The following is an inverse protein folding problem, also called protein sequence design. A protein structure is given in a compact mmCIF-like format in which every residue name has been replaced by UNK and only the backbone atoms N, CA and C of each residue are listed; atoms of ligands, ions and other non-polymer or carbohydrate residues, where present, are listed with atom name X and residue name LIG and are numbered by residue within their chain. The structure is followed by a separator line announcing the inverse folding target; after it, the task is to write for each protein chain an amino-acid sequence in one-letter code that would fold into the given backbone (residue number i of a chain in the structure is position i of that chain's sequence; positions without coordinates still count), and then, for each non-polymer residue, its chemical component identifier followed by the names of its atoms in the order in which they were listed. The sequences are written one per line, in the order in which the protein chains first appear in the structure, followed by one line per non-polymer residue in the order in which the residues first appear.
data_IF_874432592725
#
_entry.id   IF_874432592725
#
_cell.length_a   1.000
_cell.length_b   1.000
_cell.length_c   1.000
_cell.angle_alpha   90.00
_cell.angle_beta   90.00
_cell.angle_gamma   90.00
#
_symmetry.space_group_name_H-M   'P 1'
#
loop_
_entity.id
_entity.type
_entity.pdbx_description
1 polymer ?
#
# COMPACT_ATOMS: atom_id res chain seq x y z
N UNK A 1 -19.97 5.46 -10.68
CA UNK A 1 -19.09 6.62 -10.19
C UNK A 1 -18.98 6.46 -8.78
N UNK A 2 -19.75 6.42 -8.04
CA UNK A 2 -19.87 6.78 -6.62
C UNK A 2 -19.02 6.21 -5.73
N UNK A 3 -19.35 4.32 -6.02
CA UNK A 3 -18.01 3.93 -5.45
C UNK A 3 -16.76 3.97 -5.86
N UNK A 4 -16.51 4.29 -6.65
CA UNK A 4 -14.97 4.88 -7.12
C UNK A 4 -14.53 5.73 -6.51
N UNK A 5 -15.23 6.75 -6.76
CA UNK A 5 -15.14 8.36 -5.33
C UNK A 5 -15.42 7.93 -4.56
N UNK A 6 -16.22 7.24 -3.78
CA UNK A 6 -16.23 6.44 -2.02
C UNK A 6 -14.85 6.13 -1.63
N UNK A 7 -14.06 5.22 -2.72
CA UNK A 7 -12.85 4.13 -2.42
C UNK A 7 -11.51 5.33 -2.53
N UNK A 8 -11.96 6.38 -3.05
CA UNK A 8 -10.90 7.79 -2.48
C UNK A 8 -10.70 8.81 -1.51
N UNK A 9 -12.34 8.82 -0.82
CA UNK A 9 -12.47 9.38 -0.04
C UNK A 9 -12.23 9.23 1.33
N UNK A 10 -10.73 10.08 1.50
CA UNK A 10 -9.44 9.53 2.10
C UNK A 10 -10.17 10.38 3.28
N UNK A 11 -10.60 10.12 4.89
CA UNK A 11 -11.02 10.54 5.86
C UNK A 11 -10.16 11.14 5.95
N UNK A 12 -10.86 12.46 6.78
CA UNK A 12 -10.24 14.55 6.91
C UNK A 12 -9.70 15.01 5.87
N UNK A 13 -9.27 14.41 4.41
CA UNK A 13 -9.34 15.10 3.08
C UNK A 13 -10.26 15.42 2.58
N UNK A 14 -11.15 14.07 2.41
CA UNK A 14 -12.12 14.48 1.20
C UNK A 14 -13.57 13.83 1.67
N UNK A 15 -14.70 14.61 1.81
CA UNK A 15 -16.30 14.25 2.13
C UNK A 15 -16.68 12.62 2.09
N UNK A 16 -17.51 11.87 2.61
CA UNK A 16 -17.86 11.12 2.25
C UNK A 16 -18.76 10.73 1.35
N UNK A 17 -18.98 9.91 0.41
CA UNK A 17 -19.53 9.74 -0.33
C UNK A 17 -21.22 9.05 -0.21
N UNK A 18 -22.36 9.74 -0.32
CA UNK A 18 -23.87 9.03 -0.20
C UNK A 18 -23.84 8.35 -1.23
N UNK A 19 -24.17 6.92 -0.90
CA UNK A 19 -24.71 5.63 -1.71
C UNK A 19 -25.67 5.11 -1.30
N UNK A 20 -26.79 5.08 -1.70
CA UNK A 20 -28.02 4.29 -1.48
C UNK A 20 -28.41 4.47 0.14
N UNK A 21 -28.24 5.56 0.46
CA UNK A 21 -29.24 6.20 1.44
C UNK A 21 -27.51 5.98 2.42
N UNK A 22 -26.55 5.40 2.27
CA UNK A 22 -25.47 5.38 3.09
C UNK A 22 -24.28 5.88 3.29
N UNK A 23 -23.49 6.54 3.87
CA UNK A 23 -22.45 7.23 4.01
C UNK A 23 -21.00 6.18 3.74
N UNK A 24 -20.48 6.15 2.57
CA UNK A 24 -19.32 5.46 2.19
C UNK A 24 -17.95 6.69 2.18
N UNK A 25 -17.03 5.93 2.74
CA UNK A 25 -15.36 6.28 2.62
C UNK A 25 -14.98 5.81 2.66
N UNK A 26 -13.11 5.88 2.47
CA UNK A 26 -12.11 5.21 1.85
C UNK A 26 -12.15 3.87 2.54
N UNK A 27 -11.94 2.48 1.95
CA UNK A 27 -12.22 1.81 2.71
C UNK A 27 -10.85 1.06 3.30
N UNK A 28 -9.28 1.94 3.01
CA UNK A 28 -8.13 1.48 3.07
C UNK A 28 -7.71 1.75 5.01
N UNK A 29 -8.34 2.62 5.54
CA UNK A 29 -8.34 2.33 6.79
C UNK A 29 -9.05 0.78 6.88
N UNK A 30 -10.00 0.38 7.08
CA UNK A 30 -10.15 -1.00 7.52
C UNK A 30 -9.27 -2.76 6.85
N UNK A 31 -9.67 -2.21 5.44
CA UNK A 31 -8.80 -3.34 4.49
C UNK A 31 -8.27 -2.36 3.28
N UNK A 32 -7.27 -2.06 3.35
CA UNK A 32 -6.51 -1.50 2.39
C UNK A 32 -6.02 -2.71 0.87
N UNK A 33 -5.98 -3.76 1.06
CA UNK A 33 -5.83 -4.95 0.16
C UNK A 33 -7.01 -5.89 0.33
N UNK A 34 -8.07 -6.59 -0.01
CA UNK A 34 -8.72 -6.96 0.48
C UNK A 34 -9.04 -8.70 0.19
N UNK A 35 -7.85 -9.20 0.55
CA UNK A 35 -7.17 -10.13 0.26
C UNK A 35 -8.21 -11.32 1.10
N UNK A 36 -8.88 -10.92 2.73
CA UNK A 36 -9.70 -11.86 3.35
C UNK A 36 -11.09 -11.78 2.49
N UNK A 37 -11.40 -10.90 2.10
CA UNK A 37 -12.85 -10.77 1.25
C UNK A 37 -12.52 -11.67 -0.22
N UNK A 38 -11.14 -11.19 -1.11
CA UNK A 38 -10.95 -12.13 -2.03
C UNK A 38 -10.77 -13.75 -1.35
N UNK A 39 -10.40 -14.30 -0.51
CA UNK A 39 -10.28 -15.85 -0.39
C UNK A 39 -12.38 -16.21 0.04
N UNK A 40 -12.76 -15.13 0.99
CA UNK A 40 -14.06 -15.29 1.33
C UNK A 40 -14.77 -15.96 -0.20
N UNK A 41 -14.58 -15.19 -1.00
CA UNK A 41 -14.73 -15.31 -2.33
C UNK A 41 -14.50 -16.61 -3.13
N UNK A 42 -13.69 -17.09 -2.64
CA UNK A 42 -13.58 -18.54 -3.12
C UNK A 42 -11.94 -17.93 -4.08
N UNK A 43 -10.99 -17.33 -3.50
CA UNK A 43 -9.94 -17.05 -4.40
C UNK A 43 -8.87 -18.43 -3.92
N UNK A 44 -8.07 -19.32 -4.18
CA UNK A 44 -7.07 -19.72 -3.73
C UNK A 44 -5.64 -19.07 -3.96
N UNK A 45 -5.63 -18.00 -4.26
CA UNK A 45 -4.11 -17.42 -4.76
C UNK A 45 -4.22 -15.65 -5.03
N UNK A 46 -3.74 -15.43 -3.90
CA UNK A 46 -3.75 -14.01 -3.99
C UNK A 46 -2.21 -13.10 -4.79
N UNK A 47 -2.43 -12.46 -4.95
CA UNK A 47 -1.34 -11.25 -5.67
C UNK A 47 -1.49 -10.17 -5.08
N UNK A 48 -0.80 -9.56 -3.40
CA UNK A 48 -1.04 -8.49 -3.56
C UNK A 48 0.15 -7.21 -4.26
N UNK A 49 -0.30 -6.66 -4.75
CA UNK A 49 0.65 -5.27 -5.30
C UNK A 49 0.24 -3.69 -4.04
N UNK A 50 1.30 -3.80 -3.35
CA UNK A 50 1.61 -2.95 -2.49
C UNK A 50 2.45 -1.86 -2.46
N UNK A 51 1.75 -0.31 -2.91
CA UNK A 51 2.34 0.89 -3.14
C UNK A 51 3.39 1.00 -2.14
N UNK A 52 3.72 0.72 -0.86
CA UNK A 52 4.97 1.06 0.09
C UNK A 52 4.24 2.31 0.90
N UNK A 53 5.45 3.01 1.12
CA UNK A 53 5.34 4.05 2.09
C UNK A 53 6.56 4.20 1.84
N UNK A 54 6.67 6.44 2.28
CA UNK A 54 7.89 6.24 2.20
C UNK A 54 8.76 5.95 3.36
N UNK A 55 9.58 5.29 2.79
CA UNK A 55 10.50 4.74 3.82
C UNK A 55 12.08 5.83 4.27
N UNK A 56 12.29 6.74 3.07
CA UNK A 56 13.56 7.26 2.85
C UNK A 56 13.19 8.72 2.66
N UNK A 57 12.24 9.50 3.85
CA UNK A 57 12.10 10.89 3.76
C UNK A 57 13.23 11.72 4.19
N UNK A 58 14.14 12.59 3.94
CA UNK A 58 14.75 13.69 3.88
C UNK A 58 14.67 14.14 5.77
N UNK A 59 13.58 14.55 5.48
CA UNK A 59 12.75 15.64 6.59
C UNK A 59 11.74 14.89 7.14
N UNK A 60 11.43 14.59 8.16
CA UNK A 60 10.25 14.62 8.78
C UNK A 60 8.49 15.44 8.29
N UNK A 61 7.53 15.10 7.81
CA UNK A 61 6.53 15.80 7.63
C UNK A 61 6.17 17.00 9.08
N UNK A 62 6.11 18.20 8.34
CA UNK A 62 5.72 19.41 8.84
C UNK A 62 4.72 19.80 8.77
N UNK A 63 4.64 19.97 10.36
CA UNK A 63 2.50 20.52 10.47
C UNK A 63 2.10 19.24 10.52
N UNK A 64 0.87 19.73 11.83
CA UNK A 64 -0.13 19.07 12.22
C UNK A 64 -0.89 17.59 11.21
N UNK A 65 -1.40 18.41 9.92
CA UNK A 65 -1.85 17.78 8.91
C UNK A 65 -1.34 17.02 8.23
N UNK A 66 0.02 17.11 7.89
CA UNK A 66 1.18 16.52 6.82
C UNK A 66 1.63 15.13 7.95
N UNK A 67 1.92 15.24 9.31
CA UNK A 67 2.34 14.37 10.70
C UNK A 67 0.87 13.20 10.39
N UNK A 68 0.02 13.57 11.16
CA UNK A 68 -1.24 12.76 10.60
C UNK A 68 -1.48 12.17 9.61
N UNK A 69 -1.16 12.36 8.02
CA UNK A 69 -1.67 11.54 6.85
C UNK A 69 0.08 10.70 6.72
N UNK A 70 0.95 11.20 6.98
CA UNK A 70 2.12 10.40 7.12
C UNK A 70 2.05 8.64 8.35
N UNK A 71 1.37 9.25 9.29
CA UNK A 71 1.01 8.51 10.18
C UNK A 71 -0.16 7.59 9.91
N UNK A 72 -1.33 8.03 9.02
CA UNK A 72 -2.23 7.07 9.13
C UNK A 72 -1.49 6.07 7.50
N UNK A 73 -0.47 6.71 6.79
CA UNK A 73 -0.09 5.80 5.64
C UNK A 73 0.73 4.48 5.94
N UNK A 74 1.73 4.69 7.65
CA UNK A 74 2.01 3.94 8.15
C UNK A 74 1.34 2.66 8.72
N UNK A 75 0.23 3.22 9.58
CA UNK A 75 -0.30 2.28 10.14
C UNK A 75 -1.42 1.44 8.62
N UNK A 76 -1.65 1.95 7.70
CA UNK A 76 -2.46 1.32 6.80
C UNK A 76 -1.73 0.33 6.03
N UNK A 77 -0.21 0.74 6.17
CA UNK A 77 0.96 -0.14 5.58
C UNK A 77 1.26 -1.43 6.81
N UNK A 78 1.07 -1.02 7.85
CA UNK A 78 1.36 -2.50 9.23
C UNK A 78 -0.23 -3.13 8.90
N UNK A 79 -0.86 -2.50 8.77
CA UNK A 79 -2.74 -3.27 8.68
C UNK A 79 -2.57 -4.41 7.68
N UNK A 80 -1.82 -3.84 6.11
CA UNK A 80 -1.65 -4.55 5.21
C UNK A 80 -0.98 -5.93 5.18
N UNK A 81 0.49 -5.32 5.97
CA UNK A 81 1.29 -6.74 6.64
C UNK A 81 0.20 -7.91 7.01
N UNK A 82 -0.38 -6.68 8.14
CA UNK A 82 -1.11 -7.76 9.53
C UNK A 82 -2.03 -8.56 8.57
N UNK A 83 -2.81 -8.43 7.38
CA UNK A 83 -3.51 -8.82 7.00
C UNK A 83 -3.26 -10.03 5.51
N UNK A 84 -1.92 -9.40 5.34
CA UNK A 84 -1.26 -11.02 4.59
C UNK A 84 -0.77 -12.01 5.30
N UNK A 85 -0.11 -11.76 6.43
CA UNK A 85 0.54 -12.73 7.46
C UNK A 85 -0.68 -13.49 7.32
N UNK A 86 -1.95 -12.97 8.24
CA UNK A 86 -3.20 -14.01 8.78
C UNK A 86 -3.92 -14.70 7.10
N UNK A 87 -3.26 -14.49 6.12
CA UNK A 87 -3.75 -15.12 4.65
C UNK A 87 -2.46 -16.44 4.72
N UNK A 88 -1.56 -16.13 4.98
CA UNK A 88 -0.28 -17.10 5.15
C UNK A 88 -1.02 -18.45 5.38
N UNK A 89 -0.76 -19.58 4.98
CA UNK A 89 -1.37 -20.98 5.07
C UNK A 89 -2.25 -21.50 4.86
N UNK A 90 -3.29 -20.33 4.72
CA UNK A 90 -4.86 -20.30 4.19
C UNK A 90 -4.77 -20.86 2.73
N UNK A 91 -4.12 -19.84 1.83
CA UNK A 91 -4.03 -19.76 0.46
C UNK A 91 -2.51 -19.46 0.01
N UNK A 92 -2.53 -19.03 -1.32
CA UNK A 92 -1.38 -18.68 -1.84
C UNK A 92 -1.16 -17.49 -1.73
N UNK A 93 -0.07 -17.19 -0.93
CA UNK A 93 0.23 -15.20 -1.04
C UNK A 93 1.43 -15.16 -1.57
N UNK A 94 1.63 -14.17 -2.57
CA UNK A 94 2.53 -14.01 -3.50
C UNK A 94 2.71 -12.26 -2.98
N UNK A 95 3.51 -11.41 -2.87
CA UNK A 95 3.38 -9.88 -2.34
C UNK A 95 4.39 -8.85 -3.41
N UNK A 96 4.20 -8.73 -4.58
CA UNK A 96 4.95 -7.74 -4.68
C UNK A 96 6.04 -6.64 -3.71
N UNK A 97 7.03 -6.61 -3.91
CA UNK A 97 7.90 -5.67 -3.47
C UNK A 97 7.72 -4.56 -3.60
N UNK A 98 7.35 -3.37 -2.94
CA UNK A 98 7.19 -1.94 -3.43
C UNK A 98 8.44 -1.32 -3.60
N UNK A 99 8.63 0.23 -4.25
CA UNK A 99 9.45 0.51 -4.32
C UNK A 99 10.42 1.14 -3.19
N UNK A 100 11.66 0.52 -3.10
CA UNK A 100 12.77 1.30 -1.94
C UNK A 100 13.69 1.68 -2.36
N UNK A 101 14.45 2.73 -1.92
CA UNK A 101 13.99 3.59 -1.10
C UNK A 101 12.64 4.44 -1.79
N UNK A 102 12.00 4.65 -1.08
CA UNK A 102 10.78 5.72 -1.37
C UNK A 102 11.34 7.55 -0.93
N UNK A 103 11.41 8.84 -1.32
CA UNK A 103 11.89 10.02 -0.45
C UNK A 103 10.78 10.78 -0.85
N UNK A 104 10.00 10.44 -1.45
CA UNK A 104 8.77 11.08 -1.66
C UNK A 104 7.06 11.00 -1.02
N UNK A 105 6.53 12.31 -0.80
CA UNK A 105 5.48 12.45 0.55
C UNK A 105 4.45 11.70 -0.60
N UNK A 106 3.62 11.38 -0.02
CA UNK A 106 1.98 10.50 -0.79
C UNK A 106 1.41 11.39 -1.57
N UNK A 107 1.78 12.55 -1.61
CA UNK A 107 0.73 13.82 -1.86
C UNK A 107 1.61 14.47 -3.30
N UNK A 108 2.79 14.26 -3.32
CA UNK A 108 3.50 14.50 -4.46
C UNK A 108 3.62 14.13 -5.25
N UNK A 109 2.45 14.18 -6.56
CA UNK A 109 2.67 13.97 -7.60
C UNK A 109 3.55 13.86 -8.98
N UNK A 110 4.72 15.22 -8.60
CA UNK A 110 5.34 15.68 -9.65
C UNK A 110 6.54 13.97 -9.60
N UNK A 111 6.94 13.13 -9.05
CA UNK A 111 7.66 12.18 -9.27
C UNK A 111 6.73 11.07 -9.93
N UNK A 112 5.18 10.80 -10.16
CA UNK A 112 4.49 10.10 -10.92
C UNK A 112 5.33 9.19 -11.60
N UNK A 113 5.25 9.95 -13.26
CA UNK A 113 6.29 9.03 -13.86
C UNK A 113 7.39 8.05 -13.77
N UNK A 114 8.20 8.81 -12.89
CA UNK A 114 9.87 7.93 -12.15
C UNK A 114 9.13 6.91 -11.26
N UNK A 115 8.39 7.24 -10.45
CA UNK A 115 7.98 6.15 -9.63
C UNK A 115 7.56 5.29 -10.38
N UNK A 116 6.93 5.11 -11.65
CA UNK A 116 5.95 3.88 -12.47
C UNK A 116 6.89 3.93 -13.16
N UNK A 117 8.17 3.84 -13.55
CA UNK A 117 9.11 3.55 -14.47
C UNK A 117 10.08 2.93 -13.25
N UNK A 118 10.13 3.47 -12.71
CA UNK A 118 11.25 2.27 -11.11
C UNK A 118 10.26 0.98 -10.67
N UNK A 119 8.86 1.20 -10.85
CA UNK A 119 8.21 0.15 -10.48
C UNK A 119 7.98 -0.92 -10.92
N UNK A 120 7.85 -0.58 -12.83
CA UNK A 120 7.60 -1.69 -13.52
C UNK A 120 8.83 -2.14 -13.97
N UNK A 121 9.89 -1.81 -13.66
CA UNK A 121 11.83 -2.62 -13.71
C UNK A 121 11.74 -3.31 -12.56
N UNK A 122 11.21 -2.68 -11.30
CA UNK A 122 11.27 -3.73 -10.34
C UNK A 122 10.54 -4.99 -10.32
N UNK A 123 9.44 -4.43 -10.64
CA UNK A 123 8.34 -5.91 -11.05
C UNK A 123 9.02 -6.93 -11.88
N UNK A 124 9.22 -6.05 -12.74
CA UNK A 124 10.17 -7.58 -14.05
C UNK A 124 11.15 -7.80 -13.58
N UNK A 125 11.39 -7.26 -12.62
CA UNK A 125 13.32 -7.97 -12.57
C UNK A 125 13.11 -9.10 -11.48
N UNK A 126 12.06 -8.54 -10.38
CA UNK A 126 11.26 -9.60 -9.15
C UNK A 126 10.46 -10.72 -10.04
N UNK A 127 10.09 -11.19 -11.11
CA UNK A 127 9.05 -11.76 -11.88
C UNK A 127 9.80 -12.74 -12.74
N UNK A 128 10.79 -12.25 -13.12
CA UNK A 128 12.06 -12.82 -14.07
C UNK A 128 12.90 -13.71 -12.91
N UNK A 129 12.91 -13.49 -11.87
CA UNK A 129 13.71 -14.36 -10.35
C UNK A 129 12.69 -15.04 -10.23
N UNK A 130 11.36 -15.28 -10.46
CA UNK A 130 10.66 -16.36 -9.89
C UNK A 130 9.69 -15.74 -8.77
N UNK A 131 9.62 -14.72 -8.35
CA UNK A 131 8.89 -13.96 -7.64
C UNK A 131 7.76 -14.27 -7.43
N UNK A 132 6.64 -14.62 -8.06
CA UNK A 132 5.68 -15.68 -7.85
C UNK A 132 5.95 -16.96 -7.36
N UNK A 133 6.89 -17.85 -6.71
CA UNK A 133 7.03 -18.61 -6.25
C UNK A 133 7.43 -18.23 -4.77
N UNK A 134 8.07 -17.08 -4.47
CA UNK A 134 8.65 -17.05 -3.01
C UNK A 134 7.39 -16.54 -1.93
N UNK A 135 7.75 -17.11 -0.60
CA UNK A 135 6.61 -16.89 0.11
C UNK A 135 6.65 -16.08 1.26
N UNK A 136 5.96 -15.44 1.79
CA UNK A 136 6.31 -14.30 2.77
C UNK A 136 5.92 -13.01 2.47
N UNK A 137 6.26 -12.21 3.48
CA UNK A 137 5.86 -10.36 3.56
C UNK A 137 7.62 -10.10 2.89
N UNK A 138 7.65 -9.23 1.89
CA UNK A 138 9.33 -8.45 1.63
C UNK A 138 9.43 -7.70 2.56
N UNK A 139 10.96 -7.42 2.69
CA UNK A 139 11.05 -6.75 3.92
C UNK A 139 11.00 -5.12 3.79
N UNK A 140 10.96 -4.56 2.58
CA UNK A 140 10.59 -3.51 2.11
C UNK A 140 9.04 -2.89 2.76
N UNK A 141 8.33 -4.03 3.00
CA UNK A 141 6.90 -3.48 3.82
C UNK A 141 7.12 -3.36 5.67
N UNK A 142 8.06 -3.69 5.87
CA UNK A 142 8.79 -3.98 7.29
C UNK A 142 9.45 -2.58 8.12
N UNK A 143 8.92 -2.09 8.61
CA UNK A 143 10.03 -0.67 9.21
C UNK A 143 11.18 -0.69 8.97
N UNK A 144 11.79 -0.10 8.11
CA UNK A 144 13.23 -0.46 7.96
C UNK A 144 14.13 1.12 8.14
N UNK A 145 15.66 1.34 8.26
CA UNK A 145 15.93 2.55 7.74
C UNK A 145 17.03 2.36 6.73
N UNK A 146 17.30 3.97 6.28
CA UNK A 146 18.30 3.71 5.20
C UNK A 146 19.67 4.27 5.18
N UNK A 147 20.86 3.35 4.87
CA UNK A 147 21.96 4.30 4.93
C UNK A 147 21.73 5.66 4.66
N UNK A 148 22.34 6.97 5.50
CA UNK A 148 22.23 7.93 4.20
C UNK A 148 23.27 8.14 3.12
N UNK A 149 23.32 7.73 2.02
CA UNK A 149 23.67 7.76 0.81
C UNK A 149 25.18 9.48 1.28
N UNK A 150 25.95 9.41 1.75
CA UNK A 150 26.74 10.82 1.82
C UNK A 150 27.45 10.66 0.82
#
# INVERSE_FOLDING_TARGET
MDLLLASAAIPAVFPPVLHEGRFLGDGGLSNNAPGSTAVSLGATKVIALSTGFSCALVEPPRGAIATALHALNLLINRRLVHDLEGLSGRVEVSVVPPLCPVAVTPFDFSKSAELIRRAEASTRLWLRQGGLSRRGIPDELSPHGHKSMS
#
